data_IF_441665621064
#
_entry.id   IF_441665621064
#
_cell.length_a   1.000
_cell.length_b   1.000
_cell.length_c   1.000
_cell.angle_alpha   90.00
_cell.angle_beta   90.00
_cell.angle_gamma   90.00
#
_symmetry.space_group_name_H-M   'P 1'
#
loop_
_entity.id
_entity.type
_entity.pdbx_description
1 polymer ?
#
# COMPACT_ATOMS: atom_id res chain seq x y z
N UNK A 1 6.17 29.19 4.80
CA UNK A 1 6.43 27.45 5.72
C UNK A 1 6.63 26.74 4.42
N UNK A 2 7.54 26.61 5.09
CA UNK A 2 8.17 25.58 3.76
C UNK A 2 7.59 23.42 4.26
N UNK A 3 6.85 23.23 3.36
CA UNK A 3 6.38 21.89 3.35
C UNK A 3 7.33 20.72 2.70
N UNK A 4 8.20 20.67 4.08
CA UNK A 4 9.62 19.59 3.76
C UNK A 4 9.02 18.51 3.50
N UNK A 5 8.23 17.93 3.96
CA UNK A 5 7.61 16.49 3.65
C UNK A 5 7.25 16.30 2.03
N UNK A 6 6.66 16.78 1.53
CA UNK A 6 5.64 17.14 0.51
C UNK A 6 6.94 17.73 -0.57
N UNK A 7 7.51 18.34 -0.47
CA UNK A 7 8.96 18.57 -1.14
C UNK A 7 9.68 17.30 -1.37
N UNK A 8 9.99 16.61 -0.60
CA UNK A 8 10.96 15.05 -0.61
C UNK A 8 9.89 14.64 -1.16
N UNK A 9 8.35 14.13 -1.06
CA UNK A 9 7.67 13.06 -1.20
C UNK A 9 7.43 13.39 -3.27
N UNK A 10 7.43 15.10 -3.67
CA UNK A 10 7.54 15.25 -5.00
C UNK A 10 8.25 14.84 -5.71
N UNK A 11 9.67 14.84 -5.18
CA UNK A 11 11.27 14.64 -5.97
C UNK A 11 11.27 13.01 -6.30
N UNK A 12 10.39 12.34 -4.87
CA UNK A 12 10.75 10.97 -5.32
C UNK A 12 9.93 10.36 -6.61
N UNK A 13 8.55 11.60 -6.52
CA UNK A 13 7.46 11.31 -7.44
C UNK A 13 7.64 11.22 -8.92
N UNK A 14 9.09 12.19 -8.71
CA UNK A 14 9.14 12.84 -10.24
C UNK A 14 9.64 11.79 -11.46
N UNK A 15 9.94 10.48 -11.07
CA UNK A 15 9.80 9.49 -12.20
C UNK A 15 8.76 8.39 -12.15
N UNK A 16 7.75 8.81 -11.59
CA UNK A 16 6.82 7.97 -11.56
C UNK A 16 5.71 8.73 -12.62
N UNK A 17 5.40 9.79 -12.62
CA UNK A 17 5.13 10.39 -13.41
C UNK A 17 4.88 10.25 -15.12
N UNK A 18 5.96 9.47 -15.47
CA UNK A 18 6.16 9.06 -16.82
C UNK A 18 5.47 7.67 -17.00
N UNK A 19 5.37 6.89 -16.11
CA UNK A 19 4.84 5.04 -16.24
C UNK A 19 3.82 5.48 -16.56
N UNK A 20 3.47 4.33 -18.05
CA UNK A 20 2.58 3.85 -18.79
C UNK A 20 2.45 2.77 -18.12
N UNK A 21 0.93 2.18 -18.14
CA UNK A 21 0.23 0.81 -17.37
C UNK A 21 1.00 -0.23 -18.68
N UNK A 22 0.73 -0.16 -19.89
CA UNK A 22 0.98 -0.54 -21.34
C UNK A 22 2.09 -0.89 -21.78
N UNK A 23 3.27 0.12 -21.42
CA UNK A 23 4.53 -0.01 -21.90
C UNK A 23 5.55 -0.34 -20.50
N UNK A 24 4.61 -0.49 -19.33
CA UNK A 24 5.69 -0.40 -18.37
C UNK A 24 5.85 -2.10 -17.26
N UNK A 25 4.37 -2.33 -17.96
CA UNK A 25 4.36 -4.08 -17.38
C UNK A 25 4.67 -5.14 -17.23
N UNK A 26 5.60 -5.32 -19.17
CA UNK A 26 6.12 -6.04 -19.12
C UNK A 26 7.54 -6.58 -17.91
N UNK A 27 8.28 -5.39 -18.05
CA UNK A 27 8.91 -5.64 -16.94
C UNK A 27 8.88 -5.31 -15.90
N UNK A 28 7.79 -5.20 -15.15
CA UNK A 28 7.63 -5.31 -13.96
C UNK A 28 7.00 -6.93 -13.87
N UNK A 29 6.37 -6.91 -14.91
CA UNK A 29 6.37 -8.47 -14.72
C UNK A 29 7.22 -9.74 -14.41
N UNK A 30 8.71 -9.44 -15.49
CA UNK A 30 9.31 -9.91 -15.42
C UNK A 30 9.83 -9.94 -14.00
N UNK A 31 9.70 -8.72 -13.04
CA UNK A 31 10.72 -8.75 -11.61
C UNK A 31 9.49 -9.65 -10.89
N UNK A 32 8.37 -9.47 -11.10
CA UNK A 32 7.35 -10.06 -10.36
C UNK A 32 7.71 -11.47 -10.26
N UNK A 33 7.98 -12.51 -11.99
CA UNK A 33 7.90 -13.74 -11.93
C UNK A 33 8.92 -14.06 -11.14
N UNK A 34 10.19 -13.23 -11.29
CA UNK A 34 11.49 -13.34 -10.42
C UNK A 34 11.61 -13.42 -8.80
N UNK A 35 11.10 -12.73 -8.80
CA UNK A 35 11.02 -12.26 -7.33
C UNK A 35 9.76 -13.08 -6.18
N UNK A 36 8.74 -13.26 -7.14
CA UNK A 36 7.82 -14.17 -6.20
C UNK A 36 7.12 -15.80 -7.21
N UNK A 37 8.22 -16.45 -7.46
CA UNK A 37 8.11 -17.94 -8.28
C UNK A 37 6.79 -18.67 -7.52
N UNK A 38 6.55 -18.62 -5.83
CA UNK A 38 5.98 -19.22 -4.97
C UNK A 38 4.49 -18.97 -5.46
N UNK A 39 3.93 -17.47 -6.42
CA UNK A 39 2.87 -17.36 -6.08
C UNK A 39 2.06 -18.12 -7.47
N UNK A 40 3.01 -18.50 -8.67
CA UNK A 40 2.66 -19.19 -9.59
C UNK A 40 2.79 -20.53 -9.35
N UNK A 41 3.20 -21.23 -8.52
CA UNK A 41 3.50 -22.54 -8.40
C UNK A 41 2.49 -23.86 -8.91
N UNK A 42 1.31 -22.50 -8.41
CA UNK A 42 -0.27 -24.01 -8.56
C UNK A 42 -1.18 -23.49 -10.43
N UNK A 43 -0.16 -23.06 -10.95
CA UNK A 43 -0.72 -22.67 -12.65
C UNK A 43 0.08 -24.17 -12.85
N UNK A 44 -0.32 -24.20 -14.27
CA UNK A 44 0.33 -25.14 -15.36
C UNK A 44 1.50 -24.62 -15.84
N UNK A 45 3.07 -25.39 -15.18
CA UNK A 45 4.12 -24.91 -16.07
C UNK A 45 4.61 -24.27 -15.28
N UNK A 46 4.13 -24.09 -13.73
CA UNK A 46 4.56 -22.78 -12.57
C UNK A 46 5.09 -21.26 -12.95
N UNK A 47 5.84 -21.18 -12.68
CA UNK A 47 6.50 -19.50 -12.67
C UNK A 47 6.53 -19.15 -14.30
N UNK A 48 7.42 -20.24 -15.00
CA UNK A 48 7.87 -20.35 -16.27
C UNK A 48 6.62 -20.58 -17.10
N UNK A 49 5.22 -20.86 -16.74
CA UNK A 49 4.38 -21.10 -17.53
C UNK A 49 3.85 -20.02 -18.49
N UNK A 50 2.93 -20.69 -19.40
CA UNK A 50 2.36 -19.31 -19.99
C UNK A 50 1.57 -18.52 -19.93
N UNK A 51 0.72 -18.94 -18.50
CA UNK A 51 -0.55 -19.63 -17.85
C UNK A 51 0.03 -17.94 -17.01
N UNK A 52 1.29 -18.24 -16.47
CA UNK A 52 1.95 -17.35 -15.65
C UNK A 52 2.41 -16.00 -16.02
N UNK A 53 3.25 -15.78 -17.15
CA UNK A 53 3.81 -15.24 -18.07
C UNK A 53 2.39 -13.99 -18.48
N UNK A 54 1.50 -14.66 -18.59
CA UNK A 54 0.24 -13.40 -19.08
C UNK A 54 -0.90 -13.27 -17.69
N UNK A 55 -0.26 -13.93 -16.43
CA UNK A 55 -1.10 -13.37 -15.17
C UNK A 55 0.24 -12.25 -14.76
N UNK A 56 1.00 -12.66 -14.97
CA UNK A 56 2.05 -11.68 -14.16
C UNK A 56 2.06 -9.99 -15.07
N UNK A 57 1.79 -10.56 -16.64
CA UNK A 57 1.67 -8.84 -16.74
C UNK A 57 0.18 -8.31 -16.73
N UNK A 58 -0.55 -9.28 -16.36
CA UNK A 58 -1.92 -8.56 -15.53
C UNK A 58 -1.75 -7.79 -14.45
N UNK A 59 -1.28 -8.88 -13.38
CA UNK A 59 -0.79 -8.01 -12.43
C UNK A 59 -0.64 -7.00 -12.40
N UNK A 60 0.92 -6.64 -12.96
CA UNK A 60 1.86 -5.75 -13.51
C UNK A 60 1.32 -4.55 -14.22
N UNK A 61 0.38 -4.47 -15.01
CA UNK A 61 -0.45 -3.30 -15.51
C UNK A 61 -1.45 -3.16 -14.66
N UNK A 62 -2.33 -3.23 -13.56
CA UNK A 62 -3.01 -3.21 -12.69
C UNK A 62 -2.48 -2.66 -11.47
N UNK A 63 -0.91 -3.05 -10.86
CA UNK A 63 0.39 -2.21 -10.07
C UNK A 63 0.35 -1.53 -10.72
N UNK A 64 1.07 -1.21 -11.83
CA UNK A 64 1.18 0.32 -12.49
C UNK A 64 0.40 1.19 -12.52
N UNK A 65 -0.70 1.40 -12.63
CA UNK A 65 -1.60 1.78 -12.67
C UNK A 65 -2.09 2.74 -10.87
N UNK A 66 -1.59 1.55 -10.31
CA UNK A 66 -2.07 1.84 -8.80
C UNK A 66 -0.68 3.08 -8.29
N UNK A 67 0.96 2.39 -8.76
CA UNK A 67 1.53 3.64 -8.54
C UNK A 67 1.53 4.59 -9.30
N UNK A 68 1.16 4.66 -10.43
CA UNK A 68 1.21 6.01 -11.44
C UNK A 68 -0.02 6.77 -10.66
N UNK A 69 -0.88 6.68 -9.74
CA UNK A 69 -2.09 7.43 -9.06
C UNK A 69 -1.28 8.04 -7.79
N UNK A 70 -0.17 7.52 -7.41
CA UNK A 70 0.85 7.86 -6.38
C UNK A 70 0.54 9.77 -6.53
N UNK A 71 0.99 10.33 -7.52
CA UNK A 71 1.14 11.81 -7.67
C UNK A 71 -0.53 12.81 -7.23
N UNK A 72 -1.17 12.29 -7.18
CA UNK A 72 -2.32 12.76 -7.75
C UNK A 72 -2.95 12.43 -6.00
N UNK A 73 -2.42 11.43 -5.49
CA UNK A 73 -3.02 11.08 -3.70
C UNK A 73 -2.27 11.97 -3.35
N UNK A 74 -1.47 12.10 -3.30
CA UNK A 74 -0.16 13.16 -2.49
C UNK A 74 -0.61 14.31 -2.57
N UNK A 75 -0.89 15.37 -3.96
CA UNK A 75 -1.92 16.44 -4.47
C UNK A 75 -3.65 16.29 -3.16
N UNK A 76 -4.30 15.55 -3.39
CA UNK A 76 -5.33 15.17 -2.70
C UNK A 76 -5.00 15.88 -1.28
N UNK A 77 -4.17 14.54 -0.82
CA UNK A 77 -3.66 14.87 0.89
C UNK A 77 -3.23 16.43 1.42
N UNK A 78 -2.09 17.03 0.17
CA UNK A 78 -2.07 18.30 0.61
C UNK A 78 -2.98 19.02 0.84
N UNK A 79 -3.84 19.14 -0.20
CA UNK A 79 -5.13 20.18 0.01
C UNK A 79 -6.18 19.82 0.82
N UNK A 80 -6.37 18.20 1.34
CA UNK A 80 -6.95 17.80 2.74
C UNK A 80 -6.13 18.25 3.89
N UNK A 81 -4.81 18.78 4.13
CA UNK A 81 -4.34 19.05 5.00
C UNK A 81 -4.16 20.87 4.96
N UNK A 82 -4.49 21.06 4.18
CA UNK A 82 -5.36 22.88 3.83
C UNK A 82 -6.67 22.75 4.56
N UNK A 83 -7.53 22.36 3.84
CA UNK A 83 -8.70 22.67 3.85
C UNK A 83 -9.60 22.09 5.30
N UNK A 84 -8.82 21.21 6.07
CA UNK A 84 -9.29 20.62 7.36
C UNK A 84 -10.56 19.98 7.11
N UNK A 85 -10.77 19.39 5.64
CA UNK A 85 -11.98 18.33 5.28
C UNK A 85 -12.09 16.97 6.09
N UNK A 86 -10.68 16.56 6.83
CA UNK A 86 -10.38 15.18 7.69
C UNK A 86 -10.26 15.65 9.17
N UNK A 87 -10.46 15.13 9.98
CA UNK A 87 -10.34 14.96 11.54
C UNK A 87 -8.34 15.60 11.42
N UNK A 88 -7.67 16.00 12.85
CA UNK A 88 -6.89 16.11 13.39
C UNK A 88 -6.26 14.70 13.18
N UNK A 89 -6.89 13.62 13.53
CA UNK A 89 -6.03 12.28 13.78
C UNK A 89 -6.32 11.30 12.28
N UNK A 90 -6.80 11.66 11.72
CA UNK A 90 -6.94 11.38 10.21
C UNK A 90 -6.14 11.65 9.43
N UNK A 91 -5.95 13.07 9.46
CA UNK A 91 -4.59 14.30 9.00
C UNK A 91 -3.29 13.48 9.09
N UNK A 92 -2.99 13.29 10.74
CA UNK A 92 -1.70 12.49 10.75
C UNK A 92 -1.69 11.79 10.10
N UNK A 93 -2.53 10.11 10.61
CA UNK A 93 -2.16 8.89 9.82
C UNK A 93 -1.78 8.79 8.27
N UNK A 94 -2.66 9.72 7.43
CA UNK A 94 -2.73 9.58 5.69
C UNK A 94 -0.96 10.83 5.88
N UNK A 95 -0.48 11.16 6.78
CA UNK A 95 0.70 12.06 6.43
C UNK A 95 1.74 11.39 6.86
N UNK A 96 1.45 10.50 8.07
CA UNK A 96 2.12 9.08 8.10
C UNK A 96 2.67 8.17 6.78
N UNK A 97 1.48 7.84 6.22
CA UNK A 97 1.29 7.14 4.96
C UNK A 97 2.14 7.93 3.84
N UNK A 98 2.41 9.03 3.94
CA UNK A 98 3.36 10.19 2.97
C UNK A 98 4.39 10.35 3.30
N UNK A 99 5.07 10.05 4.97
CA UNK A 99 6.43 10.20 5.44
C UNK A 99 6.83 8.68 4.99
N UNK A 100 6.10 7.78 5.34
CA UNK A 100 6.75 6.32 4.95
C UNK A 100 7.32 6.55 3.57
N UNK A 101 6.80 7.40 2.29
CA UNK A 101 7.55 7.30 0.81
C UNK A 101 8.83 7.70 1.35
N UNK A 102 9.16 8.89 1.58
CA UNK A 102 10.48 9.64 2.22
C UNK A 102 11.35 9.19 3.16
N UNK A 103 11.38 7.90 3.83
CA UNK A 103 12.03 7.36 4.58
C UNK A 103 13.37 6.59 3.39
N UNK A 104 14.22 6.54 4.24
CA UNK A 104 15.66 6.38 2.84
C UNK A 104 16.04 4.72 3.16
N UNK A 105 15.25 3.96 3.77
CA UNK A 105 15.04 2.40 3.29
C UNK A 105 13.48 2.16 3.49
N UNK A 106 13.30 2.37 2.19
CA UNK A 106 12.24 1.45 1.33
C UNK A 106 12.13 -0.02 1.73
N UNK A 107 11.17 -0.97 2.02
CA UNK A 107 10.99 -2.08 2.00
C UNK A 107 11.32 -2.64 1.21
N UNK A 108 10.89 -1.95 -0.39
CA UNK A 108 10.96 -2.16 -1.97
C UNK A 108 12.00 -0.94 -1.90
N UNK A 109 13.45 -1.53 -2.80
CA UNK A 109 13.98 -0.29 -3.17
C UNK A 109 13.26 0.04 -4.40
N UNK A 110 13.27 1.24 -4.13
CA UNK A 110 12.16 2.70 -5.70
C UNK A 110 13.38 2.34 -6.81
N UNK A 111 14.66 2.08 -7.06
CA UNK A 111 15.60 1.77 -8.24
C UNK A 111 14.85 0.48 -9.00
N UNK A 112 13.85 -0.08 -8.45
CA UNK A 112 13.10 -1.54 -9.37
C UNK A 112 12.68 -0.84 -10.00
N UNK A 113 12.61 -1.71 -11.79
CA UNK A 113 11.77 -1.41 -12.89
C UNK A 113 10.49 -0.92 -12.79
N UNK A 114 10.15 -0.17 -13.55
CA UNK A 114 9.01 0.09 -13.98
C UNK A 114 7.53 0.40 -12.59
N UNK A 115 8.48 1.04 -11.54
CA UNK A 115 7.83 1.37 -10.16
C UNK A 115 7.15 0.04 -9.54
N UNK A 116 7.95 -0.64 -9.45
CA UNK A 116 8.04 -2.02 -8.80
C UNK A 116 8.06 -1.23 -7.64
N UNK A 117 9.19 -1.39 -7.23
CA UNK A 117 9.52 -0.39 -5.66
C UNK A 117 8.70 0.06 -4.80
N UNK A 118 7.88 0.34 -5.39
CA UNK A 118 6.75 1.51 -4.91
C UNK A 118 4.85 1.05 -4.42
N UNK A 119 5.62 -0.33 -4.31
CA UNK A 119 3.67 -1.12 -3.90
C UNK A 119 4.02 -1.24 -2.70
N UNK A 120 4.75 -0.72 -1.74
CA UNK A 120 4.99 -0.60 -0.30
C UNK A 120 4.39 0.60 -0.14
N UNK A 121 4.94 1.58 -0.83
CA UNK A 121 3.97 2.77 -0.48
C UNK A 121 2.24 2.99 -0.75
N UNK A 122 2.39 2.57 -1.72
CA UNK A 122 0.77 1.98 -2.37
C UNK A 122 -0.34 1.16 -0.80
N UNK A 123 0.90 0.38 -0.55
CA UNK A 123 0.08 -0.54 0.30
C UNK A 123 -0.29 0.90 1.99
N UNK A 124 1.02 1.10 2.05
CA UNK A 124 1.32 1.84 3.34
C UNK A 124 -0.13 3.09 3.19
N UNK A 125 -0.57 3.64 1.75
CA UNK A 125 -1.09 4.64 1.96
C UNK A 125 -2.50 4.31 1.79
N UNK A 126 -2.92 3.13 1.44
CA UNK A 126 -4.14 2.49 1.55
C UNK A 126 -4.49 2.15 2.71
N UNK A 127 -3.20 1.26 3.18
CA UNK A 127 -3.28 1.15 4.67
C UNK A 127 -3.57 2.30 5.64
N UNK A 128 -2.83 3.68 5.79
CA UNK A 128 -3.65 4.68 6.52
C UNK A 128 -4.64 4.76 6.19
N UNK A 129 -5.26 5.05 5.50
CA UNK A 129 -6.73 5.38 4.84
C UNK A 129 -7.65 3.76 5.12
N UNK A 130 -7.23 2.43 5.51
CA UNK A 130 -8.05 1.85 6.30
C UNK A 130 -8.01 2.38 7.51
N UNK A 131 -6.76 1.97 8.24
CA UNK A 131 -6.46 2.68 9.42
C UNK A 131 -7.43 3.58 10.50
N UNK A 132 -8.02 4.98 9.60
CA UNK A 132 -8.46 5.82 9.61
C UNK A 132 -10.28 5.67 9.57
N UNK A 133 -10.87 4.35 8.94
CA UNK A 133 -11.75 4.39 8.23
C UNK A 133 -12.82 4.28 9.83
N UNK A 134 -12.89 4.54 11.03
CA UNK A 134 -14.37 5.11 11.65
C UNK A 134 -15.08 5.84 10.78
N UNK A 135 -15.03 6.68 10.18
CA UNK A 135 -15.41 7.84 9.26
C UNK A 135 -16.28 6.68 8.21
N UNK A 136 -15.43 5.90 7.51
CA UNK A 136 -15.88 5.34 6.31
C UNK A 136 -16.93 3.97 6.19
N UNK A 137 -17.26 3.97 5.14
CA UNK A 137 -18.46 3.10 4.92
C UNK A 137 -17.93 1.64 4.83
N UNK A 138 -18.65 0.35 5.78
CA UNK A 138 -17.80 -0.97 5.63
C UNK A 138 -17.86 -1.56 4.63
N UNK A 139 -18.24 -0.89 3.31
CA UNK A 139 -17.83 -0.81 1.99
C UNK A 139 -16.38 -0.61 1.61
N UNK A 140 -16.24 0.59 2.03
CA UNK A 140 -14.66 1.09 1.49
C UNK A 140 -13.95 0.42 2.32
N UNK A 141 -14.10 0.24 3.46
CA UNK A 141 -12.91 -0.37 4.05
C UNK A 141 -12.86 -1.78 3.37
N UNK A 142 -13.57 -2.68 3.10
CA UNK A 142 -13.65 -4.15 2.45
C UNK A 142 -12.66 -3.73 1.46
N UNK A 143 -13.01 -2.69 0.53
CA UNK A 143 -12.43 -2.12 -0.60
C UNK A 143 -10.82 -2.08 -0.53
N UNK A 144 -10.47 -1.07 0.00
CA UNK A 144 -9.31 -0.93 0.87
C UNK A 144 -8.17 -2.13 1.12
N UNK A 145 -9.00 -2.93 1.88
CA UNK A 145 -8.40 -4.09 2.10
C UNK A 145 -8.17 -5.19 0.97
N UNK A 146 -9.48 -5.83 0.20
CA UNK A 146 -9.16 -6.14 -0.95
C UNK A 146 -8.00 -5.53 -1.98
N UNK A 147 -7.95 -4.37 -2.17
CA UNK A 147 -6.65 -4.00 -2.60
C UNK A 147 -5.07 -3.52 -1.97
N UNK A 148 -5.71 -3.71 -0.88
CA UNK A 148 -3.76 -4.03 -0.18
C UNK A 148 -3.59 -5.31 -0.39
N UNK A 149 -4.13 -6.70 -0.29
CA UNK A 149 -4.02 -7.61 -0.14
C UNK A 149 -3.91 -8.09 -2.06
N UNK A 150 -4.25 -7.35 -2.61
CA UNK A 150 -4.04 -7.43 -4.20
C UNK A 150 -2.74 -7.36 -4.37
N UNK A 151 -2.47 -6.01 -4.18
CA UNK A 151 -1.00 -5.24 -3.83
C UNK A 151 -0.03 -6.13 -3.37
N UNK A 152 -0.22 -6.83 -2.45
CA UNK A 152 0.46 -7.89 -1.41
C UNK A 152 1.19 -8.84 -2.45
N UNK A 153 0.60 -9.39 -3.42
CA UNK A 153 1.20 -9.89 -4.54
C UNK A 153 2.43 -9.93 -4.59
N UNK A 154 3.15 -8.55 -4.86
CA UNK A 154 4.21 -8.29 -5.47
C UNK A 154 5.18 -8.56 -4.28
N UNK A 155 4.59 -8.56 -2.86
CA UNK A 155 5.34 -8.37 -2.08
C UNK A 155 6.17 -9.79 -1.43
N UNK A 156 7.37 -9.86 -1.16
CA UNK A 156 7.90 -11.24 -0.55
C UNK A 156 7.76 -11.78 0.73
N UNK A 157 7.88 -12.93 1.08
CA UNK A 157 8.02 -13.19 2.54
C UNK A 157 8.43 -12.77 3.62
N UNK A 158 9.40 -12.19 3.28
CA UNK A 158 10.36 -11.47 3.78
C UNK A 158 9.82 -10.35 4.51
N UNK A 159 9.45 -9.61 3.27
CA UNK A 159 8.94 -7.88 3.30
C UNK A 159 7.73 -8.23 3.63
N UNK A 160 6.85 -8.80 3.39
CA UNK A 160 5.30 -9.35 4.32
C UNK A 160 5.14 -8.75 5.58
N UNK A 161 5.97 -9.36 6.92
CA UNK A 161 6.10 -9.12 8.00
C UNK A 161 6.37 -7.22 8.53
N UNK A 162 7.41 -6.89 7.73
CA UNK A 162 8.00 -5.76 7.62
C UNK A 162 6.68 -4.72 7.55
N UNK A 163 5.91 -4.74 6.38
CA UNK A 163 5.16 -3.97 5.79
C UNK A 163 4.06 -4.08 6.82
N UNK A 164 3.33 -5.85 7.29
CA UNK A 164 2.29 -5.99 8.05
C UNK A 164 2.39 -4.83 9.75
N UNK A 165 3.97 -4.95 10.27
CA UNK A 165 4.31 -4.21 11.24
C UNK A 165 3.92 -2.23 10.73
N UNK A 166 4.26 -1.83 9.73
CA UNK A 166 3.69 -0.90 9.29
C UNK A 166 2.30 -0.14 9.48
N UNK A 167 1.65 -1.17 8.48
CA UNK A 167 0.10 -1.32 8.60
C UNK A 167 -0.44 -0.98 9.96
N UNK A 168 0.12 -1.95 11.27
CA UNK A 168 -0.38 -2.09 12.63
C UNK A 168 0.31 -0.72 12.63
N UNK A 169 1.09 -0.26 12.70
CA UNK A 169 1.29 1.14 13.57
C UNK A 169 0.61 2.13 12.63
N UNK A 170 0.36 2.03 11.53
CA UNK A 170 -0.94 3.32 11.45
C UNK A 170 -2.00 3.20 11.96
N UNK A 171 -2.42 1.55 12.02
CA UNK A 171 -3.56 1.87 13.19
C UNK A 171 -3.67 1.94 14.68
N UNK A 172 -2.46 1.50 15.32
CA UNK A 172 -2.05 2.40 16.49
C UNK A 172 -1.87 3.84 16.65
N UNK A 173 -1.40 4.57 15.38
CA UNK A 173 -1.52 5.76 16.03
C UNK A 173 -2.87 6.64 15.77
N UNK A 174 -3.64 5.81 14.66
CA UNK A 174 -4.96 6.00 14.52
C UNK A 174 -5.68 6.23 15.73
N UNK A 175 -5.41 4.63 16.58
CA UNK A 175 -5.77 4.66 18.15
C UNK A 175 -5.46 5.99 19.30
N UNK A 176 -4.38 6.30 18.80
CA UNK A 176 -4.01 7.32 19.94
C UNK A 176 -4.24 8.57 19.94
N UNK A 177 -4.56 8.87 18.61
CA UNK A 177 -5.39 10.36 18.39
C UNK A 177 -6.57 10.08 18.84
N UNK A 178 -7.75 9.12 18.79
CA UNK A 178 -8.78 9.21 19.37
C UNK A 178 -8.69 9.93 21.09
N UNK A 179 -7.66 9.62 21.48
CA UNK A 179 -8.13 9.96 22.61
C UNK A 179 -6.92 10.98 23.43
N UNK A 180 -6.38 11.70 22.33
CA UNK A 180 -5.68 13.36 22.39
C UNK A 180 -6.17 14.13 21.70
N UNK A 181 -6.05 15.49 22.68
CA UNK A 181 -6.66 16.84 22.06
C UNK A 181 -5.81 17.28 20.82
N UNK A 182 -6.85 17.79 19.85
CA UNK A 182 -6.80 18.39 18.37
C UNK A 182 -5.52 18.93 18.28
N UNK A 183 -5.12 20.05 19.44
CA UNK A 183 -3.96 20.92 19.53
C UNK A 183 -2.93 19.86 19.31
N UNK A 184 -2.53 18.71 20.34
CA UNK A 184 -1.35 17.89 20.22
C UNK A 184 -0.98 16.84 18.91
N UNK A 185 -2.17 16.65 18.15
CA UNK A 185 -2.16 16.66 16.89
C UNK A 185 -1.72 16.89 15.67
N UNK A 186 -2.50 18.38 15.91
CA UNK A 186 -1.58 19.37 15.06
C UNK A 186 -0.23 20.02 15.40
N UNK A 187 0.33 19.67 16.42
CA UNK A 187 1.44 19.79 16.73
C UNK A 187 2.32 18.87 16.36
N UNK A 188 2.22 17.85 16.73
CA UNK A 188 2.93 16.77 15.69
C UNK A 188 2.51 16.59 14.12
N UNK A 189 1.40 17.08 13.35
CA UNK A 189 1.22 16.79 11.68
C UNK A 189 2.53 18.10 11.74
N UNK A 190 2.65 18.99 12.19
CA UNK A 190 3.93 20.15 11.94
C UNK A 190 4.56 19.66 11.99
N UNK A 191 5.64 19.31 13.24
CA UNK A 191 7.03 18.41 13.21
C UNK A 191 6.86 17.28 12.43
N UNK A 192 5.87 16.62 11.72
CA UNK A 192 6.18 15.57 10.66
C UNK A 192 5.99 16.43 8.95
N UNK A 193 5.57 17.37 8.93
CA UNK A 193 5.96 18.28 8.03
C UNK A 193 6.94 18.76 7.39
N UNK A 194 7.17 19.57 9.02
CA UNK A 194 8.66 20.38 8.80
C UNK A 194 9.96 19.25 8.87
N UNK A 195 10.18 18.15 9.59
CA UNK A 195 11.04 16.94 10.30
C UNK A 195 10.69 15.84 10.02
N UNK A 196 10.26 15.37 8.21
CA UNK A 196 9.90 14.28 8.11
C UNK A 196 10.97 13.18 8.65
N UNK A 197 10.58 11.85 9.25
CA UNK A 197 11.43 11.00 9.67
C UNK A 197 12.22 10.44 8.14
N UNK A 198 13.71 10.02 8.52
CA UNK A 198 14.53 9.42 7.80
C UNK A 198 14.49 7.70 7.43
N UNK A 199 14.07 7.46 8.72
CA UNK A 199 13.86 5.85 8.77
C UNK A 199 13.18 5.37 9.44
N UNK A 200 12.56 4.12 9.20
CA UNK A 200 11.86 2.89 9.79
C UNK A 200 12.21 2.34 10.40
N UNK A 201 11.45 2.20 11.75
CA UNK A 201 10.06 2.55 12.41
C UNK A 201 10.07 4.31 12.94
N UNK A 202 8.53 4.56 11.75
CA UNK A 202 9.05 5.98 12.28
C UNK A 202 8.32 6.40 14.14
N UNK A 203 9.13 7.22 14.70
CA UNK A 203 9.29 7.48 15.60
C UNK A 203 8.51 8.74 15.79
N UNK A 204 6.98 8.92 17.02
CA UNK A 204 6.50 10.04 16.86
C UNK A 204 6.49 10.13 18.19
N UNK A 205 6.59 11.01 19.12
CA UNK A 205 6.73 11.34 20.75
C UNK A 205 4.99 11.25 21.04
N UNK A 206 4.57 10.57 20.43
CA UNK A 206 3.17 9.95 20.94
C UNK A 206 2.67 9.04 21.90
N UNK A 207 2.15 8.92 22.73
CA UNK A 207 1.91 7.83 23.67
C UNK A 207 1.89 6.53 22.72
N UNK A 208 2.06 5.48 22.92
CA UNK A 208 1.61 4.09 23.04
C UNK A 208 0.72 3.47 22.95
N UNK A 209 -0.09 2.92 22.39
CA UNK A 209 -1.51 1.90 22.39
C UNK A 209 -1.32 0.93 21.27
N UNK A 210 -1.49 -0.20 21.68
CA UNK A 210 -1.50 -1.68 21.32
C UNK A 210 -2.76 -1.81 20.27
N UNK A 211 -3.13 -2.15 18.62
CA UNK A 211 -4.03 -2.31 18.53
C UNK A 211 -4.24 -4.02 19.08
N UNK A 212 -5.72 -3.63 18.75
CA UNK A 212 -6.78 -5.14 19.13
C UNK A 212 -6.30 -6.24 18.48
N UNK A 213 -6.19 -7.62 18.77
CA UNK A 213 -6.21 -8.65 17.86
C UNK A 213 -6.73 -8.51 16.75
N UNK A 214 -8.30 -7.79 16.82
CA UNK A 214 -9.20 -8.05 15.81
C UNK A 214 -8.76 -7.27 14.93
N UNK A 215 -8.07 -6.33 14.84
CA UNK A 215 -7.74 -4.91 14.03
C UNK A 215 -6.11 -5.52 13.53
N UNK A 216 -5.09 -6.32 14.07
CA UNK A 216 -4.10 -6.73 13.69
C UNK A 216 -4.84 -7.98 12.67
N UNK A 217 -5.90 -8.57 13.08
CA UNK A 217 -6.27 -9.76 11.86
C UNK A 217 -6.99 -9.30 10.95
N UNK A 218 -7.33 -7.91 10.97
CA UNK A 218 -7.95 -7.36 9.69
C UNK A 218 -6.70 -6.74 8.66
N UNK A 219 -5.24 -6.25 9.10
CA UNK A 219 -4.27 -5.61 8.90
C UNK A 219 -3.88 -6.84 8.09
N UNK A 220 -3.55 -8.12 8.74
CA UNK A 220 -2.43 -9.17 8.23
C UNK A 220 -3.00 -9.44 6.62
N UNK A 221 -1.55 -9.60 6.28
CA UNK A 221 -0.88 -9.79 4.69
C UNK A 221 -1.16 -11.21 4.78
N UNK A 222 -1.93 -12.27 4.52
CA UNK A 222 -1.68 -13.79 4.31
C UNK A 222 -1.00 -14.15 3.19
N UNK A 223 -0.08 -14.86 2.92
CA UNK A 223 0.68 -15.82 1.57
C UNK A 223 -0.44 -15.91 0.07
N UNK A 224 -0.18 -15.22 -0.70
CA UNK A 224 -0.86 -15.32 -1.82
C UNK A 224 -0.58 -16.35 -2.28
N UNK A 225 -1.66 -17.28 -3.27
CA UNK A 225 -1.00 -18.28 -4.44
C UNK A 225 -2.40 -18.12 -5.68
N UNK A 226 -1.96 -17.82 -6.75
CA UNK A 226 -2.27 -17.86 -7.55
C UNK A 226 -2.82 -19.01 -8.20
N UNK A 227 -4.52 -19.92 -8.19
CA UNK A 227 -4.51 -20.77 -8.55
C UNK A 227 -5.28 -20.80 -9.60
N UNK A 228 -5.87 -20.06 -10.32
CA UNK A 228 -5.96 -19.89 -11.47
C UNK A 228 -6.09 -18.72 -12.31
N UNK A 229 -5.45 -18.65 -13.52
CA UNK A 229 -5.57 -17.73 -14.78
C UNK A 229 -6.25 -18.23 -15.84
N UNK A 230 -7.52 -17.50 -16.10
CA UNK A 230 -8.00 -17.60 -17.59
C UNK A 230 -8.22 -16.54 -18.48
N UNK A 231 -7.58 -16.25 -19.00
CA UNK A 231 -7.89 -15.40 -20.34
C UNK A 231 -6.90 -14.45 -19.29
N UNK A 232 -7.28 -12.95 -19.08
CA UNK A 232 -7.18 -11.96 -18.39
C UNK A 232 -7.59 -11.81 -16.43
N UNK A 233 -8.84 -12.91 -16.24
CA UNK A 233 -9.85 -13.09 -15.03
C UNK A 233 -8.50 -14.59 -14.03
N UNK A 234 -8.13 -13.98 -12.71
CA UNK A 234 -6.88 -13.64 -12.38
C UNK A 234 -8.13 -14.55 -10.87
N UNK A 235 -7.76 -15.41 -10.23
CA UNK A 235 -8.27 -15.92 -8.80
C UNK A 235 -7.35 -16.82 -8.24
N UNK A 236 -6.86 -15.95 -6.82
CA UNK A 236 -6.09 -16.00 -5.71
C UNK A 236 -6.39 -16.16 -4.76
N UNK A 237 -6.11 -17.75 -4.22
CA UNK A 237 -6.34 -17.84 -2.83
C UNK A 237 -5.38 -17.49 -1.63
N UNK A 238 -5.68 -17.24 -0.60
CA UNK A 238 -4.63 -16.40 0.24
C UNK A 238 -4.60 -17.68 1.84
N UNK A 239 -3.34 -17.69 2.54
CA UNK A 239 -3.09 -18.84 3.70
C UNK A 239 -4.29 -18.36 4.75
N UNK A 240 -4.62 -17.73 4.38
CA UNK A 240 -5.80 -17.31 5.68
C UNK A 240 -7.37 -17.72 5.25
N UNK A 241 -7.02 -18.70 4.07
CA UNK A 241 -8.59 -19.43 3.17
C UNK A 241 -8.99 -18.44 2.73
N UNK A 242 -9.26 -17.28 2.88
CA UNK A 242 -9.77 -16.02 1.76
C UNK A 242 -9.53 -16.11 0.08
N UNK A 243 -10.19 -15.26 -0.78
CA UNK A 243 -9.65 -15.63 -1.58
C UNK A 243 -10.23 -14.23 -2.60
N UNK A 244 -9.71 -13.83 -3.31
CA UNK A 244 -9.85 -12.80 -4.71
C UNK A 244 -9.95 -13.15 -5.62
N UNK A 245 -10.93 -12.77 -6.76
CA UNK A 245 -10.93 -12.86 -8.02
C UNK A 245 -11.24 -10.93 -8.15
N UNK A 246 -10.29 -11.40 -9.59
CA UNK A 246 -9.92 -10.40 -10.31
C UNK A 246 -10.17 -10.35 -11.62
N UNK A 247 -11.20 -9.82 -12.16
CA UNK A 247 -12.02 -9.64 -13.45
C UNK A 247 -11.24 -9.11 -14.51
N UNK A 248 -11.79 -9.77 -15.67
CA UNK A 248 -11.26 -8.90 -17.08
C UNK A 248 -10.37 -8.05 -16.79
N UNK A 249 -11.60 -6.68 -16.30
CA UNK A 249 -11.57 -5.26 -16.25
C UNK A 249 -10.85 -4.77 -15.07
N UNK A 250 -10.00 -5.94 -14.21
CA UNK A 250 -9.42 -5.46 -13.14
C UNK A 250 -10.56 -5.43 -11.58
N UNK A 251 -11.58 -5.34 -12.11
CA UNK A 251 -12.71 -5.25 -10.43
C UNK A 251 -12.14 -6.11 -10.11
N UNK A 252 -11.80 -6.41 -8.12
CA UNK A 252 -11.29 -7.31 -7.62
C UNK A 252 -12.98 -7.27 -6.77
N UNK A 253 -12.80 -8.86 -6.75
CA UNK A 253 -14.30 -9.36 -5.69
C UNK A 253 -13.62 -10.54 -4.86
N UNK A 254 -14.55 -10.44 -3.85
CA UNK A 254 -14.13 -11.03 -2.92
C UNK A 254 -14.96 -12.25 -2.86
N UNK A 255 -14.55 -13.74 -2.84
CA UNK A 255 -15.11 -15.22 -2.76
C UNK A 255 -15.59 -15.39 -1.32
N UNK A 256 -16.57 -15.71 -1.63
CA UNK A 256 -16.74 -16.08 0.48
C UNK A 256 -16.98 -17.56 0.17
#
# INVERSE_FOLDING_TARGET
>A
MQWVLFQRVMQKLVGIRELDPERDAPRYAEELLARNPALFEALEGGASGPAAIVAAHEIARDHVREVSLLPRLCDDLQRSVSTAALTAGERLVRLMGLAYLTCGHDLIHDDLPAGYGLIDDCIALHGAAMATAALASPRYVAQQRQRIRYLSVAVTDELREQLHAVLIRAAEVALVCEDLPDYAVELTIRDLIEAPPADLPMEFGLPRRSASPKLIAALALPNPRLIEARGRSLHFRFSDGSQIHRGPGGVLETIT
#
